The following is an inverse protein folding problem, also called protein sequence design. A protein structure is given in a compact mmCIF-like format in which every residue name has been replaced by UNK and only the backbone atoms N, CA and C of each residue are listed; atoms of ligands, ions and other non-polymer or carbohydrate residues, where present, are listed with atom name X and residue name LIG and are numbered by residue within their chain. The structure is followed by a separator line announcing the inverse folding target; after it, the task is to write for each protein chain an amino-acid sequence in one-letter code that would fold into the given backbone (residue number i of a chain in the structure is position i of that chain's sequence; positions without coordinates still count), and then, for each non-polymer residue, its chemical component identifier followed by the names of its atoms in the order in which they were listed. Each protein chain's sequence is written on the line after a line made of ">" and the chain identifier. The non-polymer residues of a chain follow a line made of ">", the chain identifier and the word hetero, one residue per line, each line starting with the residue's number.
data_IF_681198383896
#
_entry.id   IF_681198383896
#
_cell.length_a   1.000
_cell.length_b   1.000
_cell.length_c   1.000
_cell.angle_alpha   90.00
_cell.angle_beta   90.00
_cell.angle_gamma   90.00
#
_symmetry.space_group_name_H-M   'P 1'
#
loop_
_entity.id
_entity.type
_entity.pdbx_description
1 polymer ?
#
# COMPACT_ATOMS: atom_id res chain seq x y z
N UNK A 1 7.21 20.35 13.14
CA UNK A 1 7.35 19.30 12.23
C UNK A 1 6.32 18.24 12.45
N UNK A 2 5.01 18.31 11.78
CA UNK A 2 4.20 17.17 11.95
C UNK A 2 4.37 16.00 11.76
N UNK A 3 3.33 15.08 11.89
CA UNK A 3 3.39 13.46 11.78
C UNK A 3 3.45 13.41 10.36
N UNK A 4 2.67 13.96 9.23
CA UNK A 4 2.60 13.77 7.99
C UNK A 4 4.31 14.25 7.52
N UNK A 5 4.67 15.12 7.72
CA UNK A 5 6.07 16.02 7.38
C UNK A 5 6.84 14.88 7.74
N UNK A 6 7.18 14.24 8.98
CA UNK A 6 8.03 13.23 9.14
C UNK A 6 8.02 12.32 7.83
N UNK A 7 6.95 11.79 7.45
CA UNK A 7 6.44 10.72 6.45
C UNK A 7 7.15 11.11 5.11
N UNK A 8 6.96 12.49 4.66
CA UNK A 8 7.61 13.43 3.74
C UNK A 8 8.99 13.17 3.62
N UNK A 9 9.40 13.26 4.67
CA UNK A 9 11.33 13.55 5.14
C UNK A 9 11.63 12.44 4.66
N UNK A 10 10.72 10.73 5.65
CA UNK A 10 11.65 9.96 4.83
C UNK A 10 11.91 9.02 3.69
N UNK A 11 10.46 9.71 2.84
CA UNK A 11 10.56 9.22 1.99
C UNK A 11 10.84 10.04 0.76
N UNK A 12 11.38 11.20 1.02
CA UNK A 12 12.34 12.01 0.58
C UNK A 12 13.16 12.01 -0.85
N UNK A 13 14.16 11.01 -0.58
CA UNK A 13 15.03 10.65 -1.26
C UNK A 13 14.25 9.55 -2.84
N UNK A 14 13.36 9.43 -2.73
CA UNK A 14 12.24 8.83 -3.57
C UNK A 14 11.39 9.47 -4.18
N UNK A 15 11.48 10.41 -4.00
CA UNK A 15 10.33 11.54 -4.52
C UNK A 15 11.18 12.21 -5.54
N UNK A 16 11.74 11.53 -6.54
CA UNK A 16 12.40 12.12 -7.78
C UNK A 16 11.37 11.94 -9.12
N UNK A 17 11.85 12.20 -10.60
CA UNK A 17 11.63 11.63 -11.59
C UNK A 17 11.78 10.33 -11.96
N UNK A 18 13.62 10.82 -11.84
CA UNK A 18 14.43 9.28 -12.05
C UNK A 18 14.17 8.17 -11.52
N UNK A 19 13.55 8.14 -10.16
CA UNK A 19 13.65 7.32 -9.48
C UNK A 19 12.16 6.56 -8.96
N UNK A 20 12.16 5.08 -8.99
CA UNK A 20 11.08 3.93 -8.71
C UNK A 20 10.82 4.70 -7.25
N UNK A 21 9.42 4.35 -6.81
CA UNK A 21 8.83 4.48 -5.35
C UNK A 21 7.78 3.48 -5.12
N UNK A 22 7.27 4.12 -3.98
CA UNK A 22 5.88 3.70 -3.31
C UNK A 22 4.91 4.50 -2.79
N UNK A 23 4.27 3.67 -2.53
CA UNK A 23 2.38 4.23 -2.05
C UNK A 23 2.68 4.25 -0.65
N UNK A 24 1.96 5.33 0.25
CA UNK A 24 2.18 4.95 1.65
C UNK A 24 0.97 5.54 2.28
N UNK A 25 0.34 4.80 3.17
CA UNK A 25 -0.76 5.24 4.03
C UNK A 25 -0.53 4.93 5.26
N UNK A 26 -1.12 5.62 6.36
CA UNK A 26 -1.16 5.75 7.97
C UNK A 26 -2.51 6.01 8.30
N UNK A 27 -2.88 4.72 9.15
CA UNK A 27 -4.19 4.70 9.83
C UNK A 27 -4.19 4.82 11.29
N UNK A 28 -4.97 5.81 12.11
CA UNK A 28 -5.14 5.54 13.34
C UNK A 28 -6.61 5.86 13.84
N UNK A 29 -7.09 5.02 14.31
CA UNK A 29 -8.32 4.91 15.27
C UNK A 29 -9.58 5.02 13.72
N UNK A 30 -9.15 4.31 12.89
CA UNK A 30 -10.20 3.56 11.98
C UNK A 30 -9.77 4.76 10.89
N UNK A 31 -8.96 5.92 11.15
CA UNK A 31 -9.38 6.65 9.83
C UNK A 31 -7.53 6.65 9.39
N UNK A 32 -7.43 6.76 8.07
CA UNK A 32 -6.86 7.30 7.42
C UNK A 32 -6.12 9.12 7.88
N UNK A 33 -5.26 9.16 8.50
CA UNK A 33 -4.53 10.21 8.62
C UNK A 33 -3.23 10.76 7.68
N UNK A 34 -2.95 9.96 6.31
CA UNK A 34 -1.96 10.45 5.83
C UNK A 34 -2.07 9.24 4.67
N UNK A 35 -1.75 9.54 3.23
CA UNK A 35 -2.08 9.24 2.16
C UNK A 35 -1.08 9.66 1.15
N UNK A 36 0.08 8.67 0.50
CA UNK A 36 0.70 9.48 -0.88
C UNK A 36 1.31 8.72 -1.26
N UNK A 37 1.97 9.13 -2.63
CA UNK A 37 2.54 8.35 -3.08
C UNK A 37 4.40 8.89 -3.47
N UNK A 38 5.45 8.37 -3.60
CA UNK A 38 6.70 9.02 -4.10
C UNK A 38 7.20 8.24 -4.84
N UNK A 39 8.05 9.03 -5.98
CA UNK A 39 8.63 8.79 -7.00
C UNK A 39 8.02 8.02 -8.02
N UNK A 40 8.34 7.01 -9.26
CA UNK A 40 7.59 7.03 -10.52
C UNK A 40 7.32 5.56 -10.57
N UNK A 41 5.47 5.41 -10.49
CA UNK A 41 5.21 3.69 -11.12
C UNK A 41 5.94 3.68 -12.42
N UNK A 42 5.95 4.02 -13.57
CA UNK A 42 6.64 3.42 -14.71
C UNK A 42 8.17 4.92 -15.26
N UNK A 43 9.24 4.80 -14.90
CA UNK A 43 9.95 5.55 -15.31
C UNK A 43 10.39 6.44 -17.02
N UNK A 44 9.76 5.40 -17.85
CA UNK A 44 9.77 5.63 -19.22
C UNK A 44 8.59 6.27 -19.91
N UNK A 45 7.31 6.07 -19.06
CA UNK A 45 6.55 6.76 -19.08
C UNK A 45 6.08 8.33 -18.29
N UNK A 46 7.15 9.00 -17.81
CA UNK A 46 7.19 9.30 -16.42
C UNK A 46 5.79 9.21 -16.02
N UNK A 47 5.60 8.59 -15.53
CA UNK A 47 3.90 8.01 -14.48
C UNK A 47 4.23 7.68 -12.88
N UNK A 48 4.12 8.92 -12.44
CA UNK A 48 4.23 9.18 -10.81
C UNK A 48 3.24 8.38 -10.28
N UNK A 49 3.66 7.90 -9.29
CA UNK A 49 2.78 7.17 -8.36
C UNK A 49 2.11 7.97 -7.35
N UNK A 50 0.77 7.39 -7.10
CA UNK A 50 -0.35 8.03 -6.55
C UNK A 50 -0.94 7.57 -5.75
N UNK A 51 -2.14 7.89 -4.81
CA UNK A 51 -2.62 6.54 -3.75
C UNK A 51 -3.48 5.94 -4.65
N UNK A 52 -3.87 5.81 -5.53
CA UNK A 52 -4.58 5.42 -6.40
C UNK A 52 -4.04 4.19 -7.12
N UNK A 53 -2.95 4.28 -7.42
CA UNK A 53 -1.14 3.39 -8.10
C UNK A 53 -1.49 1.85 -7.60
N UNK A 54 -2.02 1.00 -8.50
CA UNK A 54 -2.01 -0.58 -8.48
C UNK A 54 -0.75 -1.11 -8.59
N UNK A 55 -0.27 -2.01 -7.21
CA UNK A 55 0.83 -3.02 -7.36
C UNK A 55 0.34 -3.96 -6.96
N UNK A 56 1.40 -5.14 -7.42
CA UNK A 56 1.15 -6.69 -7.12
C UNK A 56 1.19 -6.77 -5.86
N UNK A 57 0.45 -6.86 -4.91
CA UNK A 57 0.05 -7.70 -3.41
C UNK A 57 0.97 -8.79 -3.34
N UNK A 58 1.57 -9.18 -3.83
CA UNK A 58 2.79 -10.56 -3.65
C UNK A 58 1.64 -11.48 -2.22
N UNK A 59 2.78 -11.52 -1.49
CA UNK A 59 2.38 -12.38 -0.46
C UNK A 59 1.13 -11.84 0.73
N UNK A 60 1.13 -11.07 0.90
CA UNK A 60 0.14 -9.76 1.05
C UNK A 60 -1.16 -10.74 1.01
N UNK A 61 -1.35 -11.17 -0.04
CA UNK A 61 -2.58 -11.69 -0.84
C UNK A 61 -3.06 -13.06 0.12
N UNK A 62 -1.93 -13.73 0.99
CA UNK A 62 -2.07 -15.29 1.64
C UNK A 62 -2.93 -14.63 2.68
N UNK A 63 -3.19 -13.58 3.52
CA UNK A 63 -4.19 -13.55 4.80
C UNK A 63 -5.98 -12.98 4.12
N UNK A 64 -5.99 -13.30 2.52
CA UNK A 64 -7.34 -13.06 2.21
C UNK A 64 -7.83 -14.47 1.57
N UNK A 65 -6.95 -15.51 1.29
CA UNK A 65 -7.00 -16.76 1.02
C UNK A 65 -7.24 -17.41 2.12
N UNK A 66 -6.40 -17.27 3.40
CA UNK A 66 -6.76 -17.78 4.80
C UNK A 66 -8.18 -17.13 5.08
N UNK A 67 -8.49 -16.13 5.30
CA UNK A 67 -9.30 -15.38 5.86
C UNK A 67 -10.52 -16.12 4.86
N UNK A 68 -10.56 -16.51 3.32
CA UNK A 68 -11.58 -17.38 2.75
C UNK A 68 -11.71 -18.57 3.09
N UNK A 69 -10.88 -19.05 3.75
CA UNK A 69 -10.92 -20.46 3.89
C UNK A 69 -11.51 -20.60 5.62
N UNK A 70 -11.26 -19.56 6.24
CA UNK A 70 -11.84 -19.54 7.67
C UNK A 70 -13.46 -19.34 7.46
N UNK A 71 -13.80 -18.50 6.61
CA UNK A 71 -15.49 -18.21 6.00
C UNK A 71 -16.04 -19.41 5.76
N UNK A 72 -15.55 -20.20 4.64
CA UNK A 72 -15.84 -22.03 4.27
C UNK A 72 -16.42 -22.73 5.15
N UNK A 73 -14.93 -22.55 6.29
CA UNK A 73 -15.21 -23.45 7.46
C UNK A 73 -16.29 -23.30 8.88
N UNK A 74 -16.50 -21.86 8.50
CA UNK A 74 -17.61 -21.35 9.82
C UNK A 74 -18.86 -21.75 8.88
N UNK A 75 -18.84 -21.68 7.79
CA UNK A 75 -20.10 -22.13 7.13
C UNK A 75 -20.26 -23.45 7.19
N UNK A 76 -18.96 -24.01 7.41
CA UNK A 76 -19.46 -25.66 7.45
C UNK A 76 -19.66 -26.58 5.79
N UNK A 77 -18.88 -25.54 4.56
CA UNK A 77 -18.79 -26.09 3.32
C UNK A 77 -17.27 -26.59 3.08
N UNK A 78 -16.57 -26.48 4.08
CA UNK A 78 -15.74 -27.17 3.89
C UNK A 78 -14.87 -27.85 5.61
N UNK A 79 -14.43 -28.56 6.10
CA UNK A 79 -13.93 -29.51 7.24
C UNK A 79 -12.57 -28.87 7.22
N UNK A 80 -12.01 -28.43 8.61
CA UNK A 80 -10.90 -28.28 8.57
C UNK A 80 -10.00 -29.64 9.82
#
# INVERSE_FOLDING_TARGET
>A
MTEAERVDQLFEAWNTKDSPGCAVAVMRDGEVIYKRGFGMANLGHGVAIGPSTVFHSASVSKQFTAFAILLLSAERKIVT
#
